data_IF_102983155579
#
_entry.id   IF_102983155579
#
_cell.length_a   1.000
_cell.length_b   1.000
_cell.length_c   1.000
_cell.angle_alpha   90.00
_cell.angle_beta   90.00
_cell.angle_gamma   90.00
#
_symmetry.space_group_name_H-M   'P 1'
#
loop_
_entity.id
_entity.type
_entity.pdbx_description
1 polymer ?
#
# COMPACT_ATOMS: atom_id res chain seq x y z
N UNK A 1 29.42 -4.20 28.13
CA UNK A 1 28.93 -4.66 27.70
C UNK A 1 27.55 -4.52 27.49
N UNK A 2 27.02 -3.36 26.00
CA UNK A 2 25.79 -2.27 26.30
C UNK A 2 24.77 -3.73 25.72
N UNK A 3 23.58 -3.51 26.57
CA UNK A 3 22.87 -4.77 26.01
C UNK A 3 21.82 -3.86 25.31
N UNK A 4 21.27 -4.52 24.36
CA UNK A 4 19.90 -3.77 23.53
C UNK A 4 18.81 -3.64 24.25
N UNK A 5 18.16 -2.60 23.60
CA UNK A 5 17.31 -2.17 24.24
C UNK A 5 15.61 -2.93 24.49
N UNK A 6 15.99 -3.73 23.52
CA UNK A 6 14.61 -5.14 23.83
C UNK A 6 15.13 -6.31 25.32
N UNK A 7 16.61 -6.25 25.01
CA UNK A 7 17.05 -6.62 26.42
C UNK A 7 16.89 -6.17 27.80
N UNK A 8 16.99 -4.71 27.88
CA UNK A 8 16.71 -3.79 28.88
C UNK A 8 14.87 -3.50 29.48
N UNK A 9 14.03 -4.43 28.43
CA UNK A 9 12.49 -4.40 29.31
C UNK A 9 12.50 -5.79 30.00
N UNK A 10 12.89 -6.60 29.04
CA UNK A 10 13.28 -8.23 29.56
C UNK A 10 13.66 -8.23 31.10
N UNK A 11 14.37 -7.54 31.19
CA UNK A 11 15.53 -7.49 32.45
C UNK A 11 14.78 -6.65 33.11
N UNK A 12 13.71 -5.84 33.41
CA UNK A 12 13.47 -5.04 34.08
C UNK A 12 11.72 -5.91 34.58
N UNK A 13 11.25 -6.21 34.21
CA UNK A 13 10.59 -7.44 34.17
C UNK A 13 10.56 -8.67 35.38
N UNK A 14 11.96 -8.88 34.69
CA UNK A 14 12.79 -10.23 35.66
C UNK A 14 13.23 -9.90 37.19
N UNK A 15 13.58 -8.40 36.99
CA UNK A 15 13.97 -8.20 38.36
C UNK A 15 12.31 -8.05 39.17
N UNK A 16 11.46 -7.72 39.21
CA UNK A 16 10.39 -7.70 39.93
C UNK A 16 9.29 -9.13 40.08
N UNK A 17 9.94 -10.26 39.20
CA UNK A 17 9.71 -11.86 39.20
C UNK A 17 10.45 -12.74 39.87
N UNK A 18 12.00 -12.02 40.27
CA UNK A 18 13.05 -12.60 41.12
C UNK A 18 12.49 -12.77 42.41
N UNK A 19 11.73 -12.10 43.17
CA UNK A 19 11.44 -11.91 44.57
C UNK A 19 10.40 -13.22 44.98
N UNK A 20 9.55 -14.06 44.16
CA UNK A 20 8.58 -15.12 43.88
C UNK A 20 8.98 -16.23 43.66
N UNK A 21 9.66 -17.20 43.08
CA UNK A 21 9.76 -18.19 42.67
C UNK A 21 8.56 -18.83 41.58
N UNK A 22 8.28 -17.80 40.62
CA UNK A 22 7.04 -17.94 39.74
C UNK A 22 7.76 -18.38 37.92
N UNK A 23 7.06 -19.38 37.69
CA UNK A 23 7.56 -19.61 36.14
C UNK A 23 6.86 -18.47 35.66
N UNK A 24 7.82 -17.76 34.57
CA UNK A 24 6.82 -17.13 33.46
C UNK A 24 6.83 -17.75 32.44
N UNK A 25 5.76 -17.48 31.65
CA UNK A 25 5.95 -18.28 30.34
C UNK A 25 5.78 -16.85 29.31
N UNK A 26 7.16 -16.99 28.46
CA UNK A 26 7.42 -16.04 27.18
C UNK A 26 6.47 -16.88 25.97
N UNK A 27 5.69 -15.90 25.63
CA UNK A 27 4.79 -16.26 24.41
C UNK A 27 5.30 -15.23 23.29
N UNK A 28 6.00 -16.11 22.47
CA UNK A 28 6.54 -15.78 21.12
C UNK A 28 5.28 -16.01 19.90
N UNK A 29 4.86 -14.76 19.69
CA UNK A 29 4.12 -14.75 18.61
C UNK A 29 4.82 -14.49 17.10
N UNK A 30 4.43 -15.40 16.22
CA UNK A 30 5.70 -15.23 14.67
C UNK A 30 4.25 -15.25 13.99
N UNK A 31 4.05 -14.17 12.82
CA UNK A 31 3.23 -14.31 11.66
C UNK A 31 3.97 -14.96 10.29
N UNK A 32 3.55 -15.55 9.58
CA UNK A 32 3.85 -16.12 8.47
C UNK A 32 2.20 -16.40 7.57
N UNK A 33 2.90 -17.12 6.10
CA UNK A 33 1.92 -17.32 5.26
C UNK A 33 1.68 -18.91 5.76
N UNK A 34 0.63 -18.82 5.60
CA UNK A 34 -0.24 -20.44 5.35
C UNK A 34 -0.60 -21.04 4.76
N UNK A 35 -1.15 -20.36 3.37
CA UNK A 35 -1.16 -20.72 2.03
C UNK A 35 -1.18 -19.36 1.11
N UNK A 36 -1.53 -19.84 -0.34
CA UNK A 36 -1.24 -18.64 -1.15
C UNK A 36 -2.32 -19.09 -2.09
N UNK A 37 -3.01 -17.97 -2.54
CA UNK A 37 -4.40 -18.51 -3.86
C UNK A 37 -3.30 -17.14 -5.00
N UNK A 38 -3.32 -17.51 -6.08
CA UNK A 38 -2.72 -16.94 -7.28
C UNK A 38 -3.92 -16.52 -8.25
N UNK A 39 -3.92 -15.34 -8.26
CA UNK A 39 -5.40 -14.62 -9.73
C UNK A 39 -4.38 -14.28 -10.70
N UNK A 40 -4.75 -15.04 -11.74
CA UNK A 40 -3.60 -14.36 -13.32
C UNK A 40 -4.71 -14.82 -14.46
N UNK A 41 -4.38 -14.42 -15.56
CA UNK A 41 -4.86 -15.02 -16.96
C UNK A 41 -5.17 -16.68 -16.96
N UNK A 42 -4.65 -17.53 -16.30
CA UNK A 42 -4.43 -18.55 -16.45
C UNK A 42 -4.77 -19.43 -14.54
N UNK A 43 -5.20 -18.50 -13.89
CA UNK A 43 -5.15 -18.81 -12.18
C UNK A 43 -6.46 -18.17 -11.73
N UNK A 44 -6.88 -18.65 -10.78
CA UNK A 44 -7.67 -17.90 -9.72
C UNK A 44 -9.63 -18.04 -9.78
N UNK A 45 -9.53 -18.47 -11.04
CA UNK A 45 -10.88 -18.58 -11.35
C UNK A 45 -11.41 -17.11 -12.30
N UNK A 46 -10.21 -16.67 -12.80
CA UNK A 46 -10.31 -14.85 -13.26
C UNK A 46 -10.58 -15.60 -15.03
N UNK A 47 -11.65 -14.71 -15.48
CA UNK A 47 -12.27 -15.51 -16.93
C UNK A 47 -11.83 -13.84 -17.97
N UNK A 48 -11.42 -13.07 -16.98
CA UNK A 48 -11.12 -12.09 -17.54
C UNK A 48 -9.78 -12.18 -18.94
N UNK A 49 -9.56 -11.00 -20.34
CA UNK A 49 -8.72 -11.55 -20.70
C UNK A 49 -7.81 -10.49 -20.83
N UNK A 50 -6.33 -10.92 -20.44
CA UNK A 50 -5.39 -9.70 -20.01
C UNK A 50 -4.36 -9.99 -21.46
N UNK A 51 -3.70 -9.10 -21.89
CA UNK A 51 -3.08 -8.75 -23.06
C UNK A 51 -1.47 -8.66 -22.82
N UNK A 52 -0.38 -8.70 -23.65
CA UNK A 52 0.64 -9.06 -23.41
C UNK A 52 0.88 -7.35 -22.98
N UNK A 53 1.73 -7.28 -21.60
CA UNK A 53 2.28 -6.11 -21.22
C UNK A 53 0.99 -5.48 -19.96
N UNK A 54 -0.38 -5.74 -20.15
CA UNK A 54 -1.18 -5.39 -19.21
C UNK A 54 -0.93 -4.80 -17.85
N UNK A 55 0.14 -5.73 -17.65
CA UNK A 55 0.90 -5.23 -15.68
C UNK A 55 -0.79 -5.30 -15.32
N UNK A 56 -1.34 -6.44 -15.29
CA UNK A 56 -2.92 -6.62 -14.09
C UNK A 56 -1.79 -6.45 -12.71
N UNK A 57 -2.60 -6.00 -11.66
CA UNK A 57 -1.75 -6.04 -10.46
C UNK A 57 -0.85 -5.28 -9.77
N UNK A 58 -0.71 -3.69 -10.76
CA UNK A 58 0.06 -3.02 -10.24
C UNK A 58 -0.48 -2.15 -9.65
N UNK A 59 -1.74 -2.06 -9.22
CA UNK A 59 -2.16 -1.63 -8.02
C UNK A 59 -3.24 -2.67 -7.77
N UNK A 60 -3.50 -2.48 -6.41
CA UNK A 60 -4.98 -3.43 -5.94
C UNK A 60 -4.97 -2.66 -4.51
N UNK A 61 -6.62 -2.40 -4.50
CA UNK A 61 -7.32 -2.50 -3.15
C UNK A 61 -8.04 -2.77 -2.50
N UNK A 62 -8.51 -3.07 -1.56
CA UNK A 62 -9.90 -3.58 -0.92
C UNK A 62 -10.69 -2.44 -1.33
N UNK A 63 -12.21 -2.72 -1.78
CA UNK A 63 -13.23 -1.89 -2.46
C UNK A 63 -14.27 -2.27 -1.10
N UNK A 64 -14.69 -3.25 -0.05
CA UNK A 64 -15.24 -3.41 0.73
C UNK A 64 -16.38 -4.60 -0.15
N UNK A 65 -17.27 -5.15 0.56
CA UNK A 65 -18.46 -6.10 -0.49
C UNK A 65 -19.15 -5.35 -0.86
N UNK A 66 -19.03 -5.41 -2.22
CA UNK A 66 -19.91 -4.41 -3.14
C UNK A 66 -21.45 -4.61 -3.53
N UNK A 67 -21.50 -6.26 -3.48
CA UNK A 67 -22.29 -6.54 -3.75
C UNK A 67 -23.02 -7.08 -2.68
N UNK A 68 -22.35 -7.10 -1.08
CA UNK A 68 -22.80 -7.34 -0.11
C UNK A 68 -22.99 -9.19 0.44
N UNK A 69 -22.47 -9.85 -0.01
CA UNK A 69 -22.46 -11.60 0.01
C UNK A 69 -21.60 -11.91 0.86
N UNK A 70 -20.67 -10.51 1.61
CA UNK A 70 -19.98 -11.00 2.80
C UNK A 70 -18.85 -11.39 3.01
N UNK A 71 -18.23 -11.10 1.74
CA UNK A 71 -16.58 -11.26 0.97
C UNK A 71 -16.12 -10.07 0.71
N UNK A 72 -15.13 -9.61 0.87
CA UNK A 72 -14.38 -8.50 0.61
C UNK A 72 -14.11 -8.54 -1.16
N UNK A 73 -14.20 -7.71 -1.50
CA UNK A 73 -13.96 -7.21 -2.90
C UNK A 73 -12.39 -6.76 -3.26
N UNK A 74 -12.53 -6.85 -4.54
CA UNK A 74 -10.61 -6.10 -4.67
C UNK A 74 -10.98 -5.61 -6.08
N UNK A 75 -9.99 -3.99 -6.00
CA UNK A 75 -10.55 -3.60 -7.06
C UNK A 75 -8.38 -3.48 -8.00
N UNK A 76 -8.21 -3.86 -8.60
CA UNK A 76 -6.77 -4.20 -9.74
C UNK A 76 -6.57 -3.45 -10.68
N UNK A 77 -5.59 -2.44 -10.74
CA UNK A 77 -4.76 -1.91 -11.75
C UNK A 77 -4.08 -2.29 -12.95
N UNK A 78 -4.36 -2.52 -14.06
CA UNK A 78 -3.66 -2.82 -15.62
C UNK A 78 -2.95 -1.57 -16.43
N UNK A 79 -2.64 -0.62 -16.02
CA UNK A 79 -2.29 0.94 -16.52
C UNK A 79 -1.70 0.42 -17.65
N UNK A 80 -1.82 -0.36 -18.40
CA UNK A 80 -1.01 -0.54 -19.72
C UNK A 80 -1.66 -1.11 -20.59
N UNK A 81 -3.01 -1.38 -20.02
CA UNK A 81 -4.36 -1.94 -20.94
C UNK A 81 -4.39 -0.90 -22.20
N UNK A 82 -4.50 -1.59 -23.16
CA UNK A 82 -4.81 -0.42 -24.94
C UNK A 82 -6.10 -0.91 -24.61
N UNK A 83 -7.20 -0.83 -24.66
CA UNK A 83 -8.79 -0.65 -24.51
C UNK A 83 -9.41 0.77 -24.80
N UNK A 84 -9.51 0.89 -26.21
CA UNK A 84 -9.44 2.52 -26.53
C UNK A 84 -8.12 3.09 -27.26
N UNK A 85 -7.09 2.59 -26.92
CA UNK A 85 -5.75 2.98 -27.63
C UNK A 85 -4.78 2.35 -26.78
N UNK A 86 -3.19 3.00 -27.23
CA UNK A 86 -2.48 2.88 -26.70
C UNK A 86 -1.75 3.26 -24.99
N UNK A 87 -1.72 2.03 -24.19
CA UNK A 87 -1.29 2.46 -22.61
C UNK A 87 -2.49 3.23 -21.68
N UNK A 88 -3.85 3.32 -22.55
CA UNK A 88 -4.68 4.19 -21.96
C UNK A 88 -5.28 3.48 -19.80
N UNK A 89 -5.01 2.30 -19.92
CA UNK A 89 -5.16 1.42 -18.91
C UNK A 89 -6.68 1.47 -18.65
N UNK A 90 -6.42 0.43 -17.70
CA UNK A 90 -7.69 -0.46 -16.88
C UNK A 90 -8.20 -0.74 -16.02
N UNK A 91 -9.38 -0.88 -15.29
CA UNK A 91 -9.24 -1.21 -13.81
C UNK A 91 -10.21 -2.60 -13.71
N UNK A 92 -9.98 -3.37 -13.76
CA UNK A 92 -10.67 -4.39 -12.66
C UNK A 92 -11.06 -5.12 -11.43
N UNK A 93 -12.75 -4.97 -11.26
CA UNK A 93 -13.53 -4.82 -9.97
C UNK A 93 -13.36 -6.43 -10.07
N UNK A 94 -13.27 -6.97 -8.93
CA UNK A 94 -12.82 -8.54 -8.68
C UNK A 94 -13.79 -8.90 -7.59
N UNK A 95 -14.63 -9.25 -7.73
CA UNK A 95 -15.86 -9.54 -6.96
C UNK A 95 -15.33 -11.11 -6.52
N UNK A 96 -14.85 -11.58 -5.14
CA UNK A 96 -13.94 -12.40 -4.13
C UNK A 96 -15.03 -13.65 -3.73
N UNK A 97 -14.15 -14.75 -3.83
CA UNK A 97 -14.59 -15.79 -3.01
C UNK A 97 -13.73 -16.18 -1.78
N UNK A 98 -13.70 -16.33 -0.53
CA UNK A 98 -13.32 -16.96 0.71
C UNK A 98 -12.05 -17.44 0.63
N UNK A 99 -12.44 -18.28 -0.21
CA UNK A 99 -10.66 -18.99 -1.23
C UNK A 99 -10.18 -18.19 -1.58
N UNK A 100 -9.97 -16.55 -2.01
CA UNK A 100 -9.03 -15.81 -2.79
C UNK A 100 -8.96 -16.03 -4.02
N UNK A 101 -9.98 -16.96 -4.61
CA UNK A 101 -10.54 -16.99 -5.93
C UNK A 101 -11.52 -16.13 -6.70
N UNK A 102 -11.69 -15.63 -7.81
CA UNK A 102 -12.50 -14.59 -8.42
C UNK A 102 -14.03 -15.72 -8.60
N UNK A 103 -15.05 -14.85 -8.20
CA UNK A 103 -16.11 -15.53 -8.63
C UNK A 103 -16.81 -14.49 -9.74
N UNK A 104 -16.78 -13.21 -9.91
CA UNK A 104 -17.21 -12.53 -11.10
C UNK A 104 -16.02 -11.40 -11.08
N UNK A 105 -16.26 -10.94 -12.32
CA UNK A 105 -15.17 -9.73 -12.88
C UNK A 105 -15.87 -9.14 -13.26
N UNK A 106 -15.92 -7.34 -13.58
CA UNK A 106 -15.84 -6.22 -14.14
C UNK A 106 -14.24 -5.22 -14.48
N UNK A 107 -14.90 -5.39 -15.87
CA UNK A 107 -13.19 -4.45 -16.33
C UNK A 107 -14.15 -2.80 -16.76
N UNK A 108 -13.13 -2.01 -16.23
CA UNK A 108 -13.82 -0.40 -16.28
C UNK A 108 -12.16 -0.05 -17.07
N UNK A 109 -12.82 0.13 -18.46
CA UNK A 109 -11.63 0.77 -19.20
C UNK A 109 -12.42 1.98 -20.00
N UNK A 110 -11.90 2.58 -21.27
CA UNK A 110 -12.40 3.69 -22.08
C UNK A 110 -13.34 3.00 -22.81
N UNK A 111 -13.81 1.67 -22.98
CA UNK A 111 -14.55 0.76 -23.79
C UNK A 111 -15.37 0.00 -23.04
N UNK A 112 -15.44 0.03 -21.93
CA UNK A 112 -16.24 -0.42 -20.69
C UNK A 112 -16.52 -0.25 -19.62
N UNK A 113 -17.17 -0.99 -18.38
CA UNK A 113 -17.61 -0.61 -17.46
C UNK A 113 -18.51 0.04 -17.15
N UNK A 114 -19.06 1.17 -18.16
CA UNK A 114 -19.56 2.32 -18.47
C UNK A 114 -18.80 3.33 -18.06
N UNK A 115 -17.63 3.31 -18.14
CA UNK A 115 -16.58 4.94 -17.55
C UNK A 115 -17.04 5.73 -18.63
N UNK A 116 -17.11 7.01 -18.55
CA UNK A 116 -17.62 8.49 -19.49
C UNK A 116 -16.71 8.42 -20.66
N UNK A 117 -16.37 8.00 -21.14
CA UNK A 117 -15.04 8.06 -21.85
C UNK A 117 -13.59 9.11 -21.57
N UNK A 118 -12.89 9.12 -22.27
CA UNK A 118 -11.86 10.51 -22.21
C UNK A 118 -10.19 10.27 -21.60
N UNK A 119 -9.82 9.12 -21.57
CA UNK A 119 -8.61 8.89 -21.79
C UNK A 119 -7.92 9.06 -23.00
N UNK A 120 -6.77 9.71 -23.14
CA UNK A 120 -6.00 9.50 -23.90
C UNK A 120 -4.70 8.15 -24.15
N UNK A 121 -3.86 8.21 -25.02
CA UNK A 121 -3.18 7.48 -25.05
C UNK A 121 -2.07 7.49 -24.10
N UNK A 122 -1.70 6.48 -23.86
CA UNK A 122 -1.01 6.74 -22.36
C UNK A 122 -0.83 7.27 -21.05
N UNK A 123 -2.37 7.55 -21.13
CA UNK A 123 -2.83 8.32 -19.61
C UNK A 123 -2.61 7.05 -18.30
N UNK A 124 -2.60 6.30 -18.32
CA UNK A 124 -2.28 5.18 -17.43
C UNK A 124 -3.04 4.69 -16.48
N UNK A 125 -4.44 4.82 -16.53
CA UNK A 125 -5.71 4.88 -15.70
C UNK A 125 -5.63 3.15 -15.31
N UNK A 126 -5.45 3.27 -14.06
CA UNK A 126 -5.76 2.03 -12.99
C UNK A 126 -3.80 2.13 -12.55
N UNK A 127 -3.07 3.00 -12.37
CA UNK A 127 -1.93 2.95 -12.10
C UNK A 127 -1.65 3.21 -10.43
N UNK A 128 -3.26 3.35 -10.15
CA UNK A 128 -3.45 3.72 -8.70
C UNK A 128 -4.44 3.56 -8.54
N UNK A 129 -5.19 3.01 -7.39
CA UNK A 129 -6.56 2.49 -7.07
C UNK A 129 -6.73 2.65 -5.51
N UNK A 130 -7.66 3.25 -4.74
CA UNK A 130 -7.98 3.18 -3.11
C UNK A 130 -9.60 3.66 -3.51
N UNK A 131 -10.06 2.73 -2.25
CA UNK A 131 -11.46 2.61 -1.81
C UNK A 131 -11.82 4.30 -1.28
N UNK A 132 -12.75 4.55 -1.21
CA UNK A 132 -13.53 5.88 -0.95
C UNK A 132 -14.36 6.21 0.36
N UNK A 133 -15.06 4.90 0.58
CA UNK A 133 -16.28 4.56 1.31
C UNK A 133 -17.45 5.07 -0.13
N UNK A 134 -18.51 4.88 0.91
CA UNK A 134 -19.84 5.83 0.18
C UNK A 134 -19.63 7.30 0.35
N UNK A 135 -19.20 8.22 -0.64
CA UNK A 135 -18.75 9.23 -1.07
C UNK A 135 -20.09 10.17 -1.46
N UNK A 136 -21.14 9.32 -2.15
CA UNK A 136 -22.11 10.01 -2.09
C UNK A 136 -23.56 10.17 -1.53
N UNK A 137 -23.63 8.91 -0.38
CA UNK A 137 -24.32 8.55 0.35
C UNK A 137 -25.39 7.72 -0.13
N UNK A 138 -24.95 7.03 -1.38
CA UNK A 138 -26.24 5.54 -2.21
C UNK A 138 -25.71 4.54 -1.20
N UNK A 139 -25.37 4.40 -0.25
CA UNK A 139 -24.64 3.08 0.03
C UNK A 139 -23.85 1.94 -0.62
N UNK A 140 -23.56 2.22 -1.85
CA UNK A 140 -22.40 1.83 -2.69
C UNK A 140 -21.24 2.35 -2.55
N UNK A 141 -20.04 1.39 -1.96
CA UNK A 141 -18.21 2.23 -1.98
C UNK A 141 -18.05 2.72 -3.67
N UNK A 142 -17.11 3.66 -3.50
CA UNK A 142 -16.59 4.63 -4.49
C UNK A 142 -15.12 4.31 -4.34
N UNK A 143 -14.50 4.73 -5.70
CA UNK A 143 -13.27 4.33 -5.91
C UNK A 143 -12.19 5.07 -6.13
N UNK A 144 -10.92 5.63 -6.21
CA UNK A 144 -10.20 6.75 -6.63
C UNK A 144 -9.37 5.83 -7.52
N UNK A 145 -9.50 6.26 -8.70
CA UNK A 145 -8.57 5.56 -9.76
C UNK A 145 -7.17 6.97 -10.43
N UNK A 146 -6.04 6.41 -10.53
CA UNK A 146 -4.82 7.36 -10.61
C UNK A 146 -4.71 7.28 -12.63
N UNK A 147 -4.29 8.42 -12.63
CA UNK A 147 -3.61 7.99 -14.67
C UNK A 147 -2.64 8.68 -14.43
N UNK A 148 -1.47 8.71 -13.98
CA UNK A 148 -0.23 9.44 -13.57
C UNK A 148 0.25 10.25 -15.41
N UNK A 149 -0.12 10.23 -15.68
CA UNK A 149 1.08 10.13 -17.34
C UNK A 149 -0.60 11.15 -18.30
N UNK A 150 -1.57 11.82 -17.66
CA UNK A 150 -2.57 12.66 -18.51
C UNK A 150 -2.28 13.66 -18.48
N UNK A 151 -1.98 14.42 -19.81
CA UNK A 151 -1.64 15.51 -20.29
C UNK A 151 -2.74 16.49 -19.66
N UNK A 152 -3.29 16.94 -18.73
CA UNK A 152 -4.83 17.85 -18.31
C UNK A 152 -3.79 18.98 -17.85
N UNK A 153 -3.53 20.14 -19.02
CA UNK A 153 -3.07 21.38 -18.46
C UNK A 153 -1.48 21.12 -18.56
N UNK A 154 -0.90 20.34 -19.10
CA UNK A 154 0.73 20.21 -19.66
C UNK A 154 1.05 18.50 -19.69
N UNK A 155 2.55 18.27 -20.09
CA UNK A 155 2.57 17.39 -20.07
C UNK A 155 2.98 16.13 -18.72
N UNK A 156 2.08 15.16 -18.62
CA UNK A 156 2.41 13.96 -17.65
C UNK A 156 2.19 14.44 -16.22
N UNK A 157 1.11 16.10 -16.10
CA UNK A 157 1.13 16.97 -14.79
C UNK A 157 0.69 15.43 -14.23
N UNK A 158 -0.78 14.76 -14.67
CA UNK A 158 -1.32 13.49 -14.26
C UNK A 158 -3.02 14.17 -13.65
N UNK A 159 -3.78 12.80 -13.29
CA UNK A 159 -4.74 12.79 -13.01
C UNK A 159 -5.34 12.16 -12.11
N UNK A 160 -6.22 12.42 -10.94
CA UNK A 160 -6.85 11.25 -10.26
C UNK A 160 -8.69 11.55 -10.91
N UNK A 161 -9.25 10.07 -10.98
CA UNK A 161 -10.84 9.78 -11.35
C UNK A 161 -11.64 9.61 -10.09
N UNK A 162 -11.90 10.30 -9.73
CA UNK A 162 -13.43 9.54 -8.65
C UNK A 162 -14.72 8.80 -9.31
N UNK A 163 -14.45 7.79 -9.22
CA UNK A 163 -15.78 6.62 -9.80
C UNK A 163 -16.68 6.44 -8.55
N UNK A 164 -18.05 7.04 -8.93
CA UNK A 164 -18.91 6.42 -8.15
C UNK A 164 -19.63 5.34 -8.99
N UNK A 165 -19.81 4.27 -8.14
CA UNK A 165 -19.87 2.64 -8.52
C UNK A 165 -21.35 2.19 -8.35
N UNK A 166 -21.79 1.44 -9.07
CA UNK A 166 -22.64 0.70 -8.90
C UNK A 166 -22.61 -0.80 -8.34
N UNK A 167 -23.43 -1.76 -7.91
CA UNK A 167 -23.42 -2.69 -7.22
C UNK A 167 -22.92 -3.94 -7.77
N UNK A 168 -22.51 -3.55 -9.57
CA UNK A 168 -22.49 -5.01 -10.16
C UNK A 168 -20.88 -3.94 -10.48
N UNK A 169 -20.34 -3.36 -10.35
CA UNK A 169 -18.55 -3.25 -10.50
C UNK A 169 -18.48 -2.00 -11.91
N UNK A 170 -20.00 -1.44 -12.07
CA UNK A 170 -19.68 -0.59 -13.49
C UNK A 170 -19.96 0.67 -12.49
N UNK A 171 -19.77 1.33 -13.59
CA UNK A 171 -19.37 3.26 -13.25
C UNK A 171 -21.03 4.32 -13.48
N UNK A 172 -21.43 4.46 -12.00
CA UNK A 172 -22.66 5.00 -11.91
C UNK A 172 -22.23 6.79 -12.85
N UNK A 173 -21.06 7.16 -12.07
CA UNK A 173 -20.59 8.65 -12.90
C UNK A 173 -19.34 8.81 -12.20
N UNK A 174 -18.71 9.67 -12.88
CA UNK A 174 -16.92 9.62 -12.93
C UNK A 174 -16.79 11.35 -12.32
N UNK A 175 -15.91 11.66 -11.93
CA UNK A 175 -15.19 12.87 -11.59
C UNK A 175 -13.65 13.48 -11.98
N UNK A 176 -13.01 13.81 -13.06
CA UNK A 176 -11.52 13.85 -13.15
C UNK A 176 -11.42 15.06 -12.03
N UNK A 177 -10.07 14.79 -11.79
CA UNK A 177 -9.08 15.93 -11.01
C UNK A 177 -8.40 15.93 -11.66
N UNK A 178 -7.79 17.25 -11.89
CA UNK A 178 -6.14 17.33 -12.89
C UNK A 178 -6.28 18.86 -12.22
N UNK A 179 -5.46 19.12 -13.18
CA UNK A 179 -4.70 20.61 -13.32
C UNK A 179 -5.70 21.85 -13.81
N UNK A 180 -6.89 20.98 -14.47
CA UNK A 180 -7.90 22.20 -15.60
C UNK A 180 -8.91 21.30 -14.65
N UNK A 181 -9.63 20.45 -14.04
CA UNK A 181 -10.33 19.63 -13.61
C UNK A 181 -11.24 19.65 -12.02
N UNK A 182 -12.17 19.03 -11.56
CA UNK A 182 -12.71 19.08 -10.09
C UNK A 182 -12.08 19.74 -9.32
N UNK A 183 -12.13 21.13 -9.78
CA UNK A 183 -11.48 22.22 -8.42
C UNK A 183 -10.21 22.45 -8.12
N UNK A 184 -9.37 21.33 -8.78
CA UNK A 184 -7.83 21.72 -7.85
C UNK A 184 -7.28 23.11 -8.13
N UNK A 185 -7.08 23.86 -7.56
CA UNK A 185 -6.29 25.05 -7.69
C UNK A 185 -4.63 24.97 -7.44
N UNK A 186 -4.19 23.70 -7.01
CA UNK A 186 -2.81 23.55 -6.61
C UNK A 186 -2.24 23.58 -7.89
N UNK A 187 -0.55 23.81 -8.11
CA UNK A 187 0.04 24.14 -8.96
C UNK A 187 0.66 22.58 -9.22
N UNK A 188 0.57 22.26 -10.35
CA UNK A 188 1.26 20.83 -11.30
C UNK A 188 2.12 21.22 -12.28
N UNK A 189 3.42 20.44 -12.21
CA UNK A 189 4.41 21.06 -13.27
C UNK A 189 4.24 20.33 -14.05
N UNK A 190 5.30 20.35 -15.19
CA UNK A 190 5.25 19.15 -16.42
C UNK A 190 6.19 17.90 -15.60
N UNK A 191 5.67 16.74 -16.03
CA UNK A 191 6.14 15.28 -15.25
C UNK A 191 5.80 15.62 -13.88
N UNK A 192 5.01 15.82 -13.52
CA UNK A 192 4.73 15.51 -11.63
C UNK A 192 4.14 14.40 -11.20
N UNK A 193 3.68 13.88 -12.50
CA UNK A 193 2.59 12.51 -12.60
C UNK A 193 1.37 12.48 -11.26
N UNK A 194 1.07 13.58 -10.87
CA UNK A 194 0.01 13.76 -9.55
C UNK A 194 -1.27 12.12 -10.18
N UNK A 195 -1.31 11.57 -9.14
CA UNK A 195 -2.17 10.21 -9.29
C UNK A 195 -1.02 9.06 -9.40
N UNK A 196 0.41 9.25 -9.22
CA UNK A 196 1.00 7.84 -9.35
C UNK A 196 0.84 7.15 -7.79
N UNK A 197 0.68 7.44 -6.66
CA UNK A 197 -0.33 6.48 -5.89
C UNK A 197 -1.62 7.71 -5.07
N UNK A 198 -2.32 6.58 -5.05
CA UNK A 198 -4.05 7.28 -4.18
C UNK A 198 -3.99 6.24 -2.97
N UNK A 199 -4.26 6.82 -1.59
CA UNK A 199 -4.98 6.32 -0.37
C UNK A 199 -6.15 7.11 0.09
N UNK A 200 -7.01 6.22 0.73
CA UNK A 200 -8.03 7.02 1.57
C UNK A 200 -7.02 6.97 2.83
N UNK A 201 -6.85 8.33 3.87
CA UNK A 201 -6.35 8.34 4.62
C UNK A 201 -7.36 8.71 6.08
N UNK A 202 -8.51 8.29 5.89
CA UNK A 202 -9.87 8.71 6.83
C UNK A 202 -9.88 9.90 6.68
N UNK A 203 -11.30 10.52 7.68
CA UNK A 203 -11.97 11.88 8.08
C UNK A 203 -10.62 12.60 8.91
N UNK A 204 -9.37 13.22 8.60
CA UNK A 204 -8.46 13.98 9.11
C UNK A 204 -9.53 15.05 9.89
N UNK A 205 -10.51 16.04 9.02
CA UNK A 205 -10.74 17.31 9.36
C UNK A 205 -11.84 17.05 10.24
N UNK A 206 -12.91 15.66 10.55
CA UNK A 206 -13.68 15.55 11.36
C UNK A 206 -15.41 16.26 10.40
N UNK A 207 -15.28 15.69 9.20
CA UNK A 207 -16.13 16.84 8.28
C UNK A 207 -17.34 15.43 7.87
N UNK A 208 -16.81 14.15 7.91
CA UNK A 208 -17.36 13.11 7.73
C UNK A 208 -17.49 12.68 6.45
N UNK A 209 -16.57 13.24 5.38
CA UNK A 209 -16.42 12.80 4.36
C UNK A 209 -14.27 12.46 4.45
N UNK A 210 -14.27 11.63 3.90
CA UNK A 210 -12.78 11.09 3.75
C UNK A 210 -11.93 11.85 3.21
N UNK A 211 -10.42 12.35 3.24
CA UNK A 211 -9.35 12.97 2.56
C UNK A 211 -8.69 11.45 2.10
N UNK A 212 -8.44 12.67 0.73
CA UNK A 212 -7.26 11.02 0.16
C UNK A 212 -5.91 11.91 -0.16
N UNK A 213 -4.94 10.85 0.19
CA UNK A 213 -3.35 11.50 -0.39
C UNK A 213 -3.34 10.75 -1.87
N UNK A 214 -2.48 11.88 -2.20
CA UNK A 214 -2.37 11.26 -3.58
C UNK A 214 -0.93 11.86 -3.80
N UNK A 215 -0.32 11.04 -4.66
CA UNK A 215 1.73 10.97 -4.97
C UNK A 215 1.42 11.71 -6.04
N UNK A 216 2.88 12.68 -6.43
CA UNK A 216 2.93 13.38 -7.31
C UNK A 216 4.88 13.86 -6.96
N UNK A 217 5.27 11.99 -8.22
CA UNK A 217 6.31 11.62 -7.95
C UNK A 217 7.25 12.36 -8.46
N UNK A 218 7.34 13.09 -9.41
CA UNK A 218 8.08 14.19 -10.45
C UNK A 218 8.29 15.28 -9.66
N UNK A 219 7.47 15.74 -8.43
CA UNK A 219 7.44 17.02 -7.85
C UNK A 219 8.88 17.56 -7.80
N UNK A 220 9.08 18.54 -8.31
CA UNK A 220 10.46 19.26 -8.35
C UNK A 220 10.61 20.26 -7.01
N UNK A 221 9.81 20.59 -5.94
CA UNK A 221 9.87 20.67 -4.49
C UNK A 221 10.87 20.42 -3.69
N UNK A 222 11.98 21.72 -3.91
CA UNK A 222 13.18 21.21 -3.15
C UNK A 222 14.49 20.57 -3.74
N UNK A 223 14.43 19.76 -4.74
CA UNK A 223 15.13 19.62 -5.88
C UNK A 223 14.56 18.89 -7.06
N UNK A 224 15.45 17.86 -7.80
CA UNK A 224 14.75 17.33 -9.43
C UNK A 224 14.16 15.90 -8.42
N UNK A 225 12.74 15.90 -9.11
CA UNK A 225 12.41 14.30 -8.57
C UNK A 225 12.12 13.67 -7.55
N UNK A 226 12.03 14.60 -6.48
CA UNK A 226 11.88 14.17 -5.23
C UNK A 226 10.49 13.93 -4.53
N UNK A 227 9.67 14.63 -5.46
CA UNK A 227 8.23 13.97 -4.65
C UNK A 227 7.40 14.86 -4.00
N UNK A 228 6.17 14.55 -4.04
CA UNK A 228 5.35 15.12 -3.09
C UNK A 228 3.96 14.21 -3.11
N UNK A 229 3.03 14.80 -1.65
CA UNK A 229 2.43 14.23 -1.63
C UNK A 229 1.05 14.86 -1.30
N UNK A 230 -0.18 15.07 -2.05
CA UNK A 230 -1.15 15.99 -1.81
C UNK A 230 -2.43 15.49 -1.15
N UNK A 231 -2.71 16.07 -0.41
CA UNK A 231 -3.95 15.61 0.48
C UNK A 231 -4.84 16.59 0.46
N UNK A 232 -6.11 15.82 0.15
CA UNK A 232 -7.41 16.26 -0.41
C UNK A 232 -8.43 16.14 0.26
N UNK A 233 -8.86 17.11 0.74
CA UNK A 233 -10.47 17.30 1.24
C UNK A 233 -11.63 17.24 0.05
N UNK A 234 -12.15 15.79 -0.07
CA UNK A 234 -13.29 15.61 -1.45
C UNK A 234 -14.81 16.34 -0.68
N UNK A 235 -15.44 16.82 -1.63
CA UNK A 235 -17.02 17.13 -1.67
C UNK A 235 -17.64 15.89 -2.12
N UNK A 236 -18.96 15.67 -1.93
CA UNK A 236 -19.78 14.39 -1.97
C UNK A 236 -19.61 14.21 -3.38
N UNK A 237 -19.83 15.36 -4.49
CA UNK A 237 -19.91 15.10 -5.83
C UNK A 237 -18.41 14.76 -6.42
N UNK A 238 -17.51 14.39 -5.74
CA UNK A 238 -16.01 14.21 -6.25
C UNK A 238 -15.22 15.06 -6.52
N UNK A 239 -15.47 16.41 -6.55
CA UNK A 239 -14.70 17.44 -6.05
C UNK A 239 -13.91 18.06 -4.96
N UNK A 240 -12.88 18.79 -5.00
CA UNK A 240 -11.56 19.33 -4.61
C UNK A 240 -13.02 20.14 -3.57
N UNK A 241 -12.81 20.05 -2.07
CA UNK A 241 -13.00 21.34 -1.24
C UNK A 241 -11.73 21.95 -0.97
N UNK A 242 -10.90 21.57 -0.03
CA UNK A 242 -9.54 22.15 0.60
C UNK A 242 -8.36 21.00 -0.06
N UNK A 243 -7.09 21.48 -0.42
CA UNK A 243 -6.10 20.37 -0.25
C UNK A 243 -4.41 21.13 0.87
N UNK A 244 -3.67 20.14 0.96
CA UNK A 244 -2.30 20.46 1.61
C UNK A 244 -1.62 19.65 0.80
N UNK A 245 -0.09 20.45 0.32
CA UNK A 245 0.77 19.90 -0.36
C UNK A 245 1.69 19.28 0.72
N UNK A 246 2.69 18.25 0.83
CA UNK A 246 3.29 17.89 1.59
C UNK A 246 4.68 17.07 1.10
N UNK A 247 5.96 17.97 1.02
CA UNK A 247 7.51 17.99 0.33
C UNK A 247 8.65 18.42 0.88
N UNK A 248 9.18 18.59 0.54
CA UNK A 248 10.59 19.39 1.12
C UNK A 248 10.47 20.66 1.68
N UNK A 249 9.72 21.09 0.97
CA UNK A 249 9.73 22.60 0.91
C UNK A 249 8.39 23.25 2.34
N UNK A 250 7.21 21.90 2.11
CA UNK A 250 5.72 22.54 2.22
C UNK A 250 4.88 21.57 3.52
N UNK A 251 3.81 21.94 4.11
CA UNK A 251 3.30 20.81 4.76
C UNK A 251 3.92 20.12 6.05
N UNK A 252 4.81 21.14 6.63
CA UNK A 252 5.95 21.05 7.93
C UNK A 252 6.44 19.82 7.76
N UNK A 253 6.74 19.22 6.81
CA UNK A 253 7.49 18.18 6.64
C UNK A 253 9.09 18.64 6.85
N UNK A 254 9.98 18.18 7.98
CA UNK A 254 10.99 18.07 8.23
C UNK A 254 12.01 17.32 7.95
N UNK A 255 11.54 15.85 7.13
CA UNK A 255 12.13 15.01 6.80
C UNK A 255 13.52 15.82 5.58
N UNK A 256 13.96 14.96 5.17
CA UNK A 256 15.10 15.23 3.83
C UNK A 256 15.10 14.05 2.79
N UNK A 257 14.17 14.71 1.84
CA UNK A 257 14.43 14.26 0.31
C UNK A 257 15.41 14.53 -0.53
N UNK A 258 16.08 14.02 -0.99
CA UNK A 258 17.50 13.97 -2.51
C UNK A 258 16.76 13.73 -3.77
N UNK A 259 17.54 14.40 -4.61
CA UNK A 259 17.30 14.32 -6.14
C UNK A 259 16.94 12.49 -6.54
N UNK A 260 16.05 12.72 -7.13
CA UNK A 260 15.44 11.09 -7.55
C UNK A 260 15.05 10.12 -6.68
N UNK A 261 14.80 10.70 -4.90
CA UNK A 261 13.89 10.02 -4.02
C UNK A 261 12.47 9.33 -4.66
N UNK A 262 11.94 10.26 -4.99
CA UNK A 262 10.54 10.07 -5.54
C UNK A 262 9.41 9.57 -4.62
N UNK A 263 9.70 10.23 -3.19
CA UNK A 263 8.50 10.84 -2.66
C UNK A 263 6.88 10.40 -2.63
N UNK A 264 6.59 9.57 -2.06
CA UNK A 264 4.80 9.99 -2.64
C UNK A 264 4.96 8.04 -3.63
N UNK A 265 5.84 7.56 -3.90
CA UNK A 265 5.73 6.83 -5.12
C UNK A 265 4.58 5.56 -4.72
N UNK A 266 4.39 5.59 -3.46
CA UNK A 266 3.13 4.37 -2.59
C UNK A 266 2.76 5.16 -1.48
N UNK A 267 1.59 5.33 -0.87
CA UNK A 267 0.86 5.38 -0.33
C UNK A 267 -0.09 4.87 0.11
N UNK A 268 -0.19 4.95 2.03
CA UNK A 268 -1.46 3.84 2.80
C UNK A 268 -1.74 4.69 3.85
N UNK A 269 -2.99 5.13 4.29
CA UNK A 269 -3.70 5.61 5.37
C UNK A 269 -3.56 4.47 6.51
N UNK A 270 -2.62 4.51 7.68
CA UNK A 270 -2.35 3.55 8.79
C UNK A 270 -2.89 3.27 9.83
N UNK A 271 -4.10 4.16 9.98
CA UNK A 271 -4.60 4.09 11.41
C UNK A 271 -4.02 5.19 12.02
N UNK A 272 -4.26 5.25 13.27
CA UNK A 272 -3.92 6.47 14.59
C UNK A 272 -2.42 5.37 15.38
N UNK A 273 -1.36 5.42 14.82
CA UNK A 273 -0.15 5.06 15.11
C UNK A 273 -0.02 5.14 16.89
N UNK A 274 0.16 6.53 16.86
CA UNK A 274 0.53 6.99 18.02
C UNK A 274 -0.12 7.13 19.34
N UNK A 275 -1.81 7.09 18.93
CA UNK A 275 -3.08 6.95 19.64
C UNK A 275 -2.80 8.59 20.02
N UNK A 276 -3.36 9.74 19.05
CA UNK A 276 -3.44 10.65 19.41
C UNK A 276 -4.79 11.10 18.62
N UNK A 277 -5.95 10.16 18.09
CA UNK A 277 -6.97 10.43 17.46
C UNK A 277 -7.02 10.89 16.14
N UNK A 278 -5.94 10.76 15.32
CA UNK A 278 -5.90 11.52 13.88
C UNK A 278 -5.12 10.56 13.56
N UNK A 279 -5.69 10.04 12.04
CA UNK A 279 -4.92 8.71 11.06
C UNK A 279 -3.74 9.13 10.27
N UNK A 280 -2.77 8.49 10.58
CA UNK A 280 -1.61 8.52 10.49
C UNK A 280 -1.22 7.82 8.20
N UNK A 281 -0.28 8.13 8.37
CA UNK A 281 0.02 7.60 6.70
C UNK A 281 1.22 7.17 6.72
N UNK A 282 1.95 5.79 5.95
CA UNK A 282 2.65 5.65 5.38
C UNK A 282 3.34 5.99 4.04
N UNK A 283 4.45 6.38 3.97
CA UNK A 283 4.64 6.94 2.00
C UNK A 283 6.00 6.15 1.96
N UNK A 284 5.80 6.08 0.62
CA UNK A 284 7.55 4.84 -0.13
C UNK A 284 7.93 6.25 -1.15
N UNK A 285 9.52 5.74 -0.75
CA UNK A 285 10.51 6.64 -1.22
C UNK A 285 11.30 6.16 -2.16
N UNK A 286 10.97 5.47 -3.80
CA UNK A 286 11.65 4.01 -3.84
C UNK A 286 13.01 4.54 -4.93
N UNK A 287 13.22 5.32 -4.78
CA UNK A 287 14.43 5.78 -5.08
C UNK A 287 15.78 6.52 -4.07
N UNK A 288 15.00 6.36 -3.00
CA UNK A 288 16.34 6.36 -2.00
C UNK A 288 17.08 5.65 -1.38
N UNK A 289 18.44 5.96 -1.81
CA UNK A 289 19.51 5.97 -1.44
C UNK A 289 20.64 5.79 -0.40
N UNK A 290 19.58 5.46 1.17
CA UNK A 290 20.13 5.21 2.00
C UNK A 290 20.83 3.83 2.36
N UNK A 291 22.12 3.55 2.58
CA UNK A 291 22.83 2.05 2.60
C UNK A 291 23.56 2.07 0.94
N UNK A 292 23.03 2.45 0.04
CA UNK A 292 23.16 1.96 -1.73
C UNK A 292 22.21 2.81 -2.42
N UNK A 293 22.65 2.08 -3.97
CA UNK A 293 21.89 2.93 -4.63
C UNK A 293 20.04 2.58 -5.02
N UNK A 294 19.35 3.07 -4.84
CA UNK A 294 17.78 2.91 -5.19
C UNK A 294 17.39 1.86 -4.00
N UNK A 295 17.71 2.12 -2.55
CA UNK A 295 17.69 0.77 -2.04
C UNK A 295 15.93 0.71 -1.47
N UNK A 296 15.70 2.24 -1.46
CA UNK A 296 14.31 2.86 -1.32
C UNK A 296 13.98 2.96 0.51
N UNK A 297 13.17 3.92 0.69
CA UNK A 297 12.89 3.85 2.00
C UNK A 297 11.30 3.67 2.35
N UNK A 298 10.79 3.59 3.93
CA UNK A 298 9.09 4.06 3.93
C UNK A 298 9.67 5.31 5.04
N UNK A 299 8.87 6.36 4.90
CA UNK A 299 8.28 7.00 5.96
C UNK A 299 6.72 6.87 6.71
N UNK A 300 7.17 6.75 7.73
CA UNK A 300 5.92 7.19 8.63
C UNK A 300 5.79 8.59 8.86
N UNK A 301 4.09 8.95 9.02
CA UNK A 301 4.01 10.38 8.81
C UNK A 301 2.80 10.58 10.00
N UNK A 302 3.21 11.00 11.17
CA UNK A 302 2.01 11.29 12.09
C UNK A 302 1.65 12.87 11.68
N UNK A 303 0.25 12.77 11.56
CA UNK A 303 -0.52 13.74 10.91
C UNK A 303 -1.04 14.32 11.95
N UNK A 304 -1.24 16.05 11.50
CA UNK A 304 -2.14 16.95 12.26
C UNK A 304 -3.89 16.63 11.56
N UNK A 305 -4.39 17.37 11.97
CA UNK A 305 -6.03 17.59 11.75
C UNK A 305 -6.50 18.42 10.76
N UNK A 306 -5.20 19.33 10.52
CA UNK A 306 -5.17 20.26 9.53
C UNK A 306 -4.84 19.82 8.29
N UNK A 307 -3.93 18.53 7.94
CA UNK A 307 -3.31 17.88 6.80
C UNK A 307 -1.74 18.40 7.09
N UNK A 308 -1.62 18.27 7.99
CA UNK A 308 0.29 19.07 7.65
C UNK A 308 1.12 17.82 8.38
N UNK A 309 2.06 17.55 8.47
CA UNK A 309 2.79 16.27 9.68
C UNK A 309 3.30 17.16 10.36
N UNK A 310 3.00 16.15 11.84
CA UNK A 310 3.51 16.46 12.86
C UNK A 310 5.25 15.98 13.48
N UNK A 311 5.02 14.86 13.05
CA UNK A 311 6.24 14.28 13.42
C UNK A 311 6.73 13.33 11.64
N UNK A 312 7.88 13.04 11.60
CA UNK A 312 7.79 11.89 10.59
C UNK A 312 9.25 11.23 11.16
N UNK A 313 8.79 9.56 11.13
CA UNK A 313 10.11 8.74 11.05
C UNK A 313 10.47 7.78 9.55
N UNK A 314 11.73 8.35 8.73
CA UNK A 314 12.15 7.40 7.97
C UNK A 314 12.70 6.26 8.28
N UNK A 315 12.27 4.83 7.52
CA UNK A 315 12.63 3.55 7.42
C UNK A 315 13.38 3.04 6.60
N UNK A 316 14.45 2.80 6.64
CA UNK A 316 15.55 2.18 5.34
C UNK A 316 16.38 1.84 6.05
N UNK A 317 17.95 0.98 4.86
CA UNK A 317 18.68 0.67 5.29
C UNK A 317 19.67 1.15 6.54
N UNK A 318 19.58 2.33 6.98
CA UNK A 318 20.16 2.70 7.85
C UNK A 318 19.47 3.89 8.72
N UNK A 319 18.27 3.48 9.01
CA UNK A 319 17.05 4.08 9.46
C UNK A 319 15.80 3.45 10.26
N UNK A 320 15.61 4.02 11.42
CA UNK A 320 13.96 3.42 11.44
C UNK A 320 14.26 1.99 12.55
N UNK A 321 15.38 1.69 12.97
CA UNK A 321 15.35 0.25 13.43
C UNK A 321 15.89 -0.80 12.38
N UNK A 322 15.56 -0.58 11.65
CA UNK A 322 15.28 -1.82 10.29
C UNK A 322 16.39 -2.25 9.95
N UNK A 323 16.60 -3.47 10.22
CA UNK A 323 17.81 -4.83 10.24
C UNK A 323 17.40 -5.72 8.73
N UNK A 324 16.26 -5.46 8.10
CA UNK A 324 16.56 -6.32 7.14
C UNK A 324 17.68 -5.79 5.32
N UNK A 325 18.39 -7.08 5.14
CA UNK A 325 18.84 -6.90 4.03
C UNK A 325 18.38 -6.21 3.22
N UNK A 326 18.90 -5.05 2.64
CA UNK A 326 18.64 -4.46 1.36
C UNK A 326 19.50 -4.41 0.62
N UNK A 327 19.51 -5.25 -0.73
CA UNK A 327 20.50 -4.60 -1.69
C UNK A 327 20.27 -3.06 -2.73
N UNK A 328 21.31 -2.85 -3.81
CA UNK A 328 20.71 -1.98 -4.64
C UNK A 328 19.74 -2.66 -5.58
N UNK A 329 18.93 -1.22 -5.57
CA UNK A 329 17.82 -1.53 -6.76
C UNK A 329 16.50 -2.26 -5.94
N UNK A 330 16.13 -2.68 -4.84
CA UNK A 330 15.25 -3.35 -3.92
C UNK A 330 14.31 -2.45 -3.94
N UNK A 331 14.06 -1.36 -3.98
CA UNK A 331 12.87 -0.52 -4.49
C UNK A 331 12.01 -0.67 -3.34
N UNK A 332 12.36 -0.70 -2.04
CA UNK A 332 12.14 -0.99 -0.61
C UNK A 332 10.68 0.17 -0.42
N UNK A 333 9.65 0.27 -0.39
CA UNK A 333 8.67 1.20 -0.34
C UNK A 333 7.99 1.15 -1.67
N UNK A 334 8.31 0.21 -2.98
CA UNK A 334 7.33 0.31 -3.56
C UNK A 334 5.59 0.00 -4.12
N UNK A 335 5.71 0.05 -2.92
CA UNK A 335 3.99 -0.17 -2.26
C UNK A 335 3.75 -0.39 -0.69
N UNK A 336 2.87 0.41 0.04
CA UNK A 336 2.61 0.23 1.50
C UNK A 336 1.45 -0.31 2.07
N UNK A 337 1.19 -0.52 3.03
CA UNK A 337 -0.32 -0.65 3.41
C UNK A 337 -0.25 -0.65 4.93
N UNK A 338 -1.56 -0.45 5.95
CA UNK A 338 -1.57 -0.97 7.51
C UNK A 338 -2.08 -1.71 7.45
N UNK A 339 -1.40 -3.00 8.41
CA UNK A 339 -2.02 -4.14 8.66
C UNK A 339 -2.88 -4.75 10.03
N UNK A 340 -3.07 -3.05 10.66
CA UNK A 340 -3.62 -3.04 12.08
C UNK A 340 -2.86 -4.11 13.08
N UNK A 341 -3.33 -4.21 14.02
CA UNK A 341 -2.30 -4.99 15.16
C UNK A 341 -2.23 -6.14 14.81
N UNK A 342 -1.03 -6.91 14.05
CA UNK A 342 -0.98 -8.07 13.69
C UNK A 342 -0.29 -9.46 14.58
N UNK A 343 0.41 -8.35 15.45
CA UNK A 343 1.44 -8.88 16.67
C UNK A 343 0.72 -9.32 18.11
N UNK A 344 -0.22 -8.25 18.17
CA UNK A 344 -1.54 -8.36 19.60
C UNK A 344 -0.62 -7.66 20.18
N UNK A 345 0.07 -6.34 19.78
CA UNK A 345 0.97 -5.41 21.00
C UNK A 345 0.11 -4.08 21.33
N UNK A 346 -1.30 -4.34 20.21
CA UNK A 346 -2.05 -2.90 20.88
C UNK A 346 -1.71 -1.51 20.05
N UNK A 347 -0.89 -1.97 18.79
CA UNK A 347 -0.10 -0.50 17.89
C UNK A 347 0.13 -1.42 16.21
N UNK A 348 -0.48 -0.38 15.76
CA UNK A 348 -0.92 -0.61 14.23
C UNK A 348 0.77 -1.14 13.39
N UNK A 349 0.65 -2.04 12.96
CA UNK A 349 1.62 -2.48 12.05
C UNK A 349 1.76 -2.17 10.23
N UNK A 350 3.05 -2.52 9.65
CA UNK A 350 2.66 -2.19 8.50
C UNK A 350 3.45 -3.10 7.57
N UNK A 351 2.81 -3.20 6.30
CA UNK A 351 3.75 -4.12 5.27
C UNK A 351 3.86 -3.04 4.29
N UNK A 352 5.25 -3.29 3.76
CA UNK A 352 5.81 -3.11 2.43
C UNK A 352 6.38 -3.68 1.33
N UNK A 353 6.40 -3.46 0.22
CA UNK A 353 6.99 -3.91 -0.87
C UNK A 353 8.60 -3.80 -1.03
N UNK A 354 8.99 -4.70 -1.89
CA UNK A 354 10.53 -4.28 -2.37
C UNK A 354 10.30 -5.12 -3.71
N UNK A 355 9.91 -4.29 -4.64
CA UNK A 355 9.60 -5.65 -5.84
C UNK A 355 10.98 -5.32 -6.96
N UNK A 356 11.98 -5.06 -6.67
CA UNK A 356 13.36 -4.98 -7.04
C UNK A 356 14.31 -6.62 -6.06
N UNK A 357 13.71 -6.68 -5.33
CA UNK A 357 14.38 -7.93 -4.35
C UNK A 357 14.58 -9.20 -5.32
N UNK A 358 15.99 -9.59 -5.28
CA UNK A 358 16.81 -10.38 -5.57
C UNK A 358 16.31 -11.93 -4.86
N UNK A 359 15.80 -12.04 -3.71
CA UNK A 359 15.58 -13.48 -3.14
C UNK A 359 15.62 -14.33 -3.96
N UNK A 360 16.16 -15.32 -4.42
CA UNK A 360 15.59 -16.62 -4.82
C UNK A 360 15.77 -16.83 -6.64
N UNK A 361 15.89 -15.36 -6.88
CA UNK A 361 16.51 -14.92 -8.56
C UNK A 361 16.21 -13.33 -8.53
N UNK A 362 16.32 -12.96 -9.83
CA UNK A 362 16.42 -11.60 -10.01
C UNK A 362 15.04 -11.13 -10.33
N UNK A 363 14.95 -9.75 -9.69
CA UNK A 363 13.73 -9.07 -9.38
C UNK A 363 12.47 -9.61 -9.37
N UNK A 364 12.63 -10.93 -8.27
CA UNK A 364 11.17 -11.56 -7.94
C UNK A 364 10.76 -10.92 -6.71
N UNK A 365 11.11 -9.84 -6.37
CA UNK A 365 10.43 -9.33 -5.16
C UNK A 365 10.02 -9.81 -4.05
N UNK A 366 9.76 -9.00 -3.09
CA UNK A 366 9.64 -9.53 -1.50
C UNK A 366 8.35 -8.35 -1.05
N UNK A 367 7.70 -8.92 0.28
CA UNK A 367 7.16 -7.77 1.15
C UNK A 367 7.66 -7.98 2.38
N UNK A 368 7.63 -7.15 3.38
CA UNK A 368 8.42 -6.63 4.41
C UNK A 368 7.06 -6.61 5.33
N UNK A 369 7.04 -7.21 6.37
CA UNK A 369 6.00 -7.35 7.67
C UNK A 369 6.99 -6.15 8.63
N UNK A 370 6.29 -4.94 8.84
CA UNK A 370 6.96 -4.47 9.48
C UNK A 370 6.50 -3.57 11.22
N UNK A 371 6.68 -4.72 12.21
CA UNK A 371 5.75 -4.68 13.39
C UNK A 371 6.55 -2.85 14.40
N UNK A 372 5.60 -1.95 14.01
CA UNK A 372 5.65 -0.85 14.92
C UNK A 372 5.92 -0.68 16.33
N UNK A 373 7.11 0.79 16.54
CA UNK A 373 6.27 1.11 17.79
C UNK A 373 5.48 2.77 17.57
N UNK A 374 5.19 3.18 18.42
CA UNK A 374 4.61 4.35 18.37
C UNK A 374 5.07 5.95 17.67
N UNK A 375 6.05 5.88 18.03
CA UNK A 375 7.13 6.97 17.45
C UNK A 375 7.33 6.55 15.70
N UNK A 376 6.84 5.59 15.24
CA UNK A 376 7.23 5.07 13.76
C UNK A 376 8.63 4.42 13.60
N UNK A 377 9.26 4.13 14.42
CA UNK A 377 10.26 3.35 14.37
C UNK A 377 9.59 1.69 14.41
N UNK A 378 10.54 0.77 13.95
CA UNK A 378 10.29 -0.75 13.93
C UNK A 378 10.67 -1.21 15.42
N UNK A 379 10.06 -2.57 16.04
CA UNK A 379 10.53 -3.62 16.60
C UNK A 379 11.33 -4.63 16.13
N UNK A 380 10.99 -5.27 15.31
CA UNK A 380 11.28 -6.18 14.26
C UNK A 380 10.38 -6.04 12.98
N UNK A 381 11.20 -6.65 12.23
CA UNK A 381 10.77 -7.11 10.49
C UNK A 381 10.59 -8.84 10.41
N UNK A 382 9.79 -9.26 9.30
CA UNK A 382 9.63 -10.46 8.72
C UNK A 382 9.86 -10.11 6.98
N UNK A 383 10.00 -11.12 6.33
CA UNK A 383 10.04 -10.60 5.10
C UNK A 383 9.75 -12.03 4.04
N UNK A 384 8.59 -11.91 3.43
CA UNK A 384 7.78 -12.99 2.70
C UNK A 384 8.54 -12.71 1.32
N UNK A 385 9.23 -14.05 0.48
CA UNK A 385 10.37 -13.98 -0.58
C UNK A 385 9.55 -15.22 -1.30
N UNK A 386 10.04 -15.13 -2.35
CA UNK A 386 10.42 -17.15 -3.20
C UNK A 386 11.10 -17.83 -2.07
N UNK A 387 11.49 -17.43 -1.14
CA UNK A 387 12.59 -18.38 -0.21
C UNK A 387 12.64 -18.25 1.12
N UNK A 388 11.41 -17.00 1.50
CA UNK A 388 11.36 -16.76 3.28
C UNK A 388 9.91 -16.58 3.37
N UNK A 389 9.50 -16.55 4.79
CA UNK A 389 7.99 -16.45 4.77
C UNK A 389 6.92 -17.32 4.22
N UNK A 390 7.67 -18.77 4.46
CA UNK A 390 6.95 -20.00 4.53
C UNK A 390 5.76 -19.45 2.89
N UNK A 391 6.43 -18.50 2.22
CA UNK A 391 5.75 -18.32 0.57
C UNK A 391 5.97 -19.89 -0.06
N UNK A 392 4.39 -20.55 -0.69
CA UNK A 392 4.54 -21.44 -1.11
C UNK A 392 4.61 -21.69 -2.66
N UNK A 393 4.13 -20.47 -2.83
CA UNK A 393 4.38 -20.11 -4.67
C UNK A 393 5.31 -19.95 -5.47
N UNK A 394 4.93 -19.78 -6.57
CA UNK A 394 6.31 -20.04 -7.08
C UNK A 394 6.48 -18.68 -8.26
N UNK A 395 7.39 -17.93 -8.01
CA UNK A 395 7.86 -16.52 -8.78
C UNK A 395 9.08 -16.42 -9.60
N UNK A 396 8.99 -16.53 -10.98
CA UNK A 396 9.73 -16.36 -11.51
C UNK A 396 11.11 -15.02 -11.75
N UNK A 397 12.10 -15.44 -12.31
CA UNK A 397 12.98 -13.55 -12.51
C UNK A 397 12.22 -12.56 -13.18
N UNK A 398 11.99 -11.34 -12.77
CA UNK A 398 11.54 -10.11 -13.06
C UNK A 398 9.84 -9.89 -12.66
N UNK A 399 9.41 -10.81 -12.07
CA UNK A 399 7.83 -10.95 -11.49
C UNK A 399 7.34 -9.81 -11.08
N UNK A 400 8.47 -9.34 -10.15
CA UNK A 400 7.98 -7.83 -9.22
C UNK A 400 7.29 -8.13 -8.23
N UNK A 401 6.88 -9.35 -7.35
CA UNK A 401 6.27 -9.45 -6.32
C UNK A 401 5.95 -8.44 -4.86
N UNK A 402 5.56 -7.89 -4.84
CA UNK A 402 5.46 -6.81 -3.75
C UNK A 402 4.92 -5.37 -4.44
N UNK A 403 4.60 -5.25 -5.69
CA UNK A 403 4.63 -4.32 -6.43
C UNK A 403 3.37 -3.47 -6.23
N UNK A 404 2.54 -4.22 -5.49
CA UNK A 404 1.28 -3.74 -4.97
C UNK A 404 0.83 -4.34 -3.73
N UNK A 405 0.03 -4.03 -3.10
CA UNK A 405 -0.47 -4.38 -1.08
C UNK A 405 -1.32 -3.92 -1.10
N UNK A 406 -2.27 -4.94 -0.77
CA UNK A 406 -3.91 -4.37 0.14
C UNK A 406 -3.44 -5.47 1.02
N UNK A 407 -4.75 -4.93 2.00
CA UNK A 407 -5.29 -5.45 3.28
C UNK A 407 -6.66 -5.98 2.93
N UNK A 408 -6.72 -7.21 2.88
CA UNK A 408 -8.50 -7.38 2.40
C UNK A 408 -9.45 -7.54 4.27
N UNK A 409 -8.24 -7.99 5.43
CA UNK A 409 -9.00 -8.00 6.27
C UNK A 409 -9.06 -9.13 6.38
N UNK A 410 -9.68 -10.09 7.28
CA UNK A 410 -9.80 -11.39 7.24
C UNK A 410 -10.46 -12.22 6.65
N UNK A 411 -9.88 -12.53 5.48
CA UNK A 411 -10.58 -13.58 4.23
C UNK A 411 -11.21 -14.61 4.29
N UNK A 412 -10.49 -15.24 5.08
CA UNK A 412 -10.83 -16.56 4.99
C UNK A 412 -11.55 -17.17 6.19
N UNK A 413 -11.27 -16.34 7.18
CA UNK A 413 -12.00 -16.24 8.53
C UNK A 413 -11.78 -16.94 9.78
N UNK A 414 -10.11 -17.12 9.67
CA UNK A 414 -9.30 -17.47 10.16
C UNK A 414 -8.75 -17.07 11.61
N UNK A 415 -9.23 -15.81 11.79
CA UNK A 415 -8.96 -14.78 12.85
C UNK A 415 -7.66 -14.17 12.82
N UNK A 416 -7.19 -14.04 12.05
CA UNK A 416 -5.90 -13.31 11.07
C UNK A 416 -5.67 -12.50 10.10
N UNK A 417 -5.35 -11.49 10.14
CA UNK A 417 -5.26 -10.56 8.61
C UNK A 417 -4.88 -10.84 7.40
N UNK A 418 -5.30 -10.98 6.39
CA UNK A 418 -4.51 -11.42 4.84
C UNK A 418 -3.73 -10.21 4.40
N UNK A 419 -3.18 -10.67 3.21
CA UNK A 419 -2.10 -9.98 2.60
C UNK A 419 -2.80 -9.92 0.97
N UNK A 420 -3.19 -9.24 0.26
CA UNK A 420 -3.15 -9.17 -1.23
C UNK A 420 -1.81 -8.15 -1.99
N UNK A 421 -0.99 -9.18 -2.38
CA UNK A 421 0.14 -8.19 -3.40
C UNK A 421 0.18 -8.62 -4.69
N UNK A 422 0.65 -7.63 -5.16
CA UNK A 422 0.47 -7.38 -7.16
C UNK A 422 1.79 -8.29 -7.39
N UNK A 423 1.96 -8.80 -8.51
CA UNK A 423 3.28 -9.18 -9.57
C UNK A 423 3.34 -8.88 -10.24
N UNK A 424 3.27 -7.81 -11.01
CA UNK A 424 3.23 -6.82 -12.09
C UNK A 424 3.64 -6.86 -13.20
N UNK A 425 4.51 -7.72 -13.23
CA UNK A 425 5.35 -8.41 -14.77
C UNK A 425 5.12 -10.49 -14.31
N UNK A 426 4.74 -10.36 -14.00
CA UNK A 426 4.49 -12.32 -13.95
C UNK A 426 3.71 -12.72 -15.33
N UNK A 427 4.63 -13.88 -15.95
CA UNK A 427 4.04 -14.25 -17.38
C UNK A 427 3.15 -15.26 -17.33
N UNK A 428 2.74 -15.32 -16.57
CA UNK A 428 1.25 -16.43 -16.34
C UNK A 428 0.13 -16.23 -18.05
N UNK A 429 0.21 -16.69 -18.93
CA UNK A 429 -0.83 -16.85 -20.02
C UNK A 429 -0.27 -15.83 -21.01
N UNK A 430 1.03 -14.88 -20.59
CA UNK A 430 1.75 -14.13 -21.46
C UNK A 430 2.47 -13.38 -21.02
N UNK A 431 3.33 -12.32 -21.58
CA UNK A 431 4.53 -11.72 -21.15
C UNK A 431 4.04 -10.49 -21.06
N UNK A 432 4.58 -10.24 -19.47
CA UNK A 432 4.21 -9.24 -18.35
C UNK A 432 2.87 -8.77 -18.71
N UNK A 433 1.55 -10.06 -18.48
CA UNK A 433 0.05 -9.66 -18.12
C UNK A 433 -0.07 -9.02 -16.78
N UNK A 434 0.65 -9.76 -16.03
CA UNK A 434 0.68 -9.15 -14.58
C UNK A 434 -0.51 -10.81 -13.81
N UNK A 435 -0.48 -10.50 -12.42
CA UNK A 435 -0.76 -11.16 -11.56
C UNK A 435 -1.43 -10.72 -10.31
N UNK A 436 -2.17 -11.06 -9.19
CA UNK A 436 -2.31 -11.08 -7.72
C UNK A 436 -2.26 -12.50 -6.90
N UNK A 437 -1.71 -12.02 -5.79
CA UNK A 437 -1.41 -13.39 -4.91
C UNK A 437 -2.49 -12.66 -3.48
N UNK A 438 -3.09 -13.20 -3.31
CA UNK A 438 -3.50 -13.46 -1.60
C UNK A 438 -2.33 -14.02 -1.20
N UNK A 439 -2.30 -13.88 0.38
CA UNK A 439 -1.49 -14.87 1.53
C UNK A 439 -2.58 -14.79 2.01
N UNK A 440 -2.72 -15.89 2.47
CA UNK A 440 -3.59 -16.52 3.65
C UNK A 440 -2.55 -16.38 5.05
N UNK A 441 -2.80 -15.68 6.00
CA UNK A 441 -1.62 -15.18 7.18
C UNK A 441 -2.38 -16.09 8.08
N UNK A 442 -1.29 -16.47 8.71
CA UNK A 442 -1.33 -17.67 9.85
C UNK A 442 -0.46 -16.97 11.26
N UNK A 443 -0.89 -16.69 12.55
CA UNK A 443 -0.64 -16.16 13.86
C UNK A 443 -0.35 -17.35 14.47
N UNK A 444 1.04 -18.18 14.85
CA UNK A 444 1.58 -18.97 15.88
C UNK A 444 2.17 -18.49 17.10
N UNK A 445 1.77 -19.04 18.03
CA UNK A 445 1.69 -18.78 19.37
C UNK A 445 2.61 -19.95 20.12
N UNK A 446 3.90 -19.36 20.46
CA UNK A 446 4.87 -20.61 21.42
C UNK A 446 5.22 -20.33 22.60
N UNK A 447 4.76 -20.94 23.23
CA UNK A 447 4.37 -20.94 25.06
C UNK A 447 6.28 -21.12 25.13
N UNK A 448 6.89 -21.06 25.67
CA UNK A 448 8.22 -20.43 26.37
C UNK A 448 8.30 -21.08 27.72
N UNK A 449 8.26 -21.96 28.74
CA UNK A 449 8.25 -21.85 30.13
C UNK A 449 9.55 -21.36 30.68
N UNK A 450 9.75 -20.43 31.07
CA UNK A 450 11.01 -20.12 31.83
C UNK A 450 11.04 -20.44 33.39
N UNK A 451 11.70 -21.70 33.52
CA UNK A 451 11.97 -21.69 35.40
C UNK A 451 13.19 -21.09 35.81
N UNK A 452 13.09 -20.35 36.30
CA UNK A 452 13.94 -19.54 37.34
C UNK A 452 14.40 -20.42 38.40
N UNK A 453 15.18 -20.89 38.50
CA UNK A 453 15.94 -21.72 39.57
C UNK A 453 16.75 -20.55 40.86
N UNK A 454 16.05 -20.78 42.14
CA UNK A 454 16.38 -19.95 42.87
C UNK A 454 17.37 -20.69 43.78
N UNK A 455 19.04 -20.44 43.06
CA UNK A 455 20.62 -21.01 43.73
C UNK A 455 20.15 -20.28 45.21
N UNK A 456 19.60 -20.56 46.19
CA UNK A 456 19.93 -20.63 47.06
C UNK A 456 20.55 -21.98 47.89
N UNK A 457 22.41 -22.12 48.04
CA UNK A 457 22.78 -22.77 48.71
C UNK A 457 23.49 -21.82 49.59
#
# INVERSE_FOLDING_TARGET
MRLNKSQKIVFILFAWLALSGRSCTETTITTGVDSVQKVSDTSGNFEGVLEDSDQFGSAVANIGDLEADGVIDLAAGAPLDDDGGTDRGAVWILFMNDDGTVDIEQKISDTEGNFPAGLDDSDRFGSAVAELGDLNGDNILDIAVGAPLDDDGGTDRGAVWILFMNADGTVQFAQKISNTEGGFSGILEDNDQFGAAIANIGDLNNDLLPEIAVGAIGDDDGGTDRGAIWILSLAENGTIFSFQKVSDSSGEFAGTLRDGDFFGSSIAGIGDLDADGIEDIAAGAIGDDDGGADRGAVWALLMNADSTVRFEQKISATNGNFNGGLDDSDHFGSSVTGLGDINGDGIIDIAAGADGDDDGGSNRGAVWLMFMERDGEIISESKISSVSGNFTGTLTDGTQFGSALANPGDLDLDGTIDIVTGAKLDDDGGADRGALWTLFMQRSETDRKITIFDDKE
#
